data_IF_644413032815
#
_entry.id   IF_644413032815
#
_cell.length_a   1.000
_cell.length_b   1.000
_cell.length_c   1.000
_cell.angle_alpha   90.00
_cell.angle_beta   90.00
_cell.angle_gamma   90.00
#
_symmetry.space_group_name_H-M   'P 1'
#
loop_
_entity.id
_entity.type
_entity.pdbx_description
1 polymer ?
#
# COMPACT_ATOMS: atom_id res chain seq x y z
N UNK A 1 6.55 26.92 -6.35
CA UNK A 1 6.19 27.15 -6.06
C UNK A 1 6.40 25.92 -5.87
N UNK A 2 6.65 26.06 -5.44
CA UNK A 2 6.67 25.22 -5.11
C UNK A 2 6.07 24.04 -4.80
N UNK A 3 6.38 24.12 -4.43
CA UNK A 3 5.89 23.91 -4.23
C UNK A 3 5.52 22.60 -3.64
N UNK A 4 5.19 22.77 -3.22
CA UNK A 4 5.18 21.46 -2.26
C UNK A 4 5.67 19.94 -2.89
N UNK A 5 6.26 19.15 -2.09
CA UNK A 5 6.67 18.30 -2.61
C UNK A 5 6.02 17.73 -3.35
N UNK A 6 6.62 16.79 -4.23
CA UNK A 6 5.36 15.97 -5.33
C UNK A 6 4.69 15.40 -4.30
N UNK A 7 3.71 14.58 -5.14
CA UNK A 7 2.60 13.90 -4.77
C UNK A 7 2.88 12.53 -4.63
N UNK A 8 2.84 12.19 -3.55
CA UNK A 8 3.03 10.35 -3.63
C UNK A 8 1.94 9.97 -3.83
N UNK A 9 2.37 8.38 -4.69
CA UNK A 9 1.03 8.17 -5.64
C UNK A 9 0.72 6.77 -4.15
N UNK A 10 -0.33 6.48 -4.02
CA UNK A 10 -0.74 5.62 -3.29
C UNK A 10 -1.52 4.57 -3.93
N UNK A 11 -0.84 3.02 -4.15
CA UNK A 11 -2.19 2.05 -4.60
C UNK A 11 -3.19 1.67 -3.41
N UNK A 12 -4.04 1.67 -3.42
CA UNK A 12 -4.92 0.88 -2.60
C UNK A 12 -5.86 -0.40 -3.39
N UNK A 13 -5.63 -1.78 -2.80
CA UNK A 13 -6.12 -2.72 -3.26
C UNK A 13 -7.27 -3.41 -2.27
N UNK A 14 -8.05 -3.62 -2.91
CA UNK A 14 -9.25 -4.33 -1.61
C UNK A 14 -10.54 -4.49 -2.41
N UNK A 15 -11.02 -5.58 -2.17
CA UNK A 15 -12.27 -6.12 -3.01
C UNK A 15 -13.68 -5.46 -2.73
N UNK A 16 -13.42 -4.55 -1.37
CA UNK A 16 -14.45 -4.05 -0.64
C UNK A 16 -14.76 -2.73 -1.14
N UNK A 17 -15.59 -2.31 -2.12
CA UNK A 17 -15.70 -0.88 -2.84
C UNK A 17 -16.09 0.63 -2.33
N UNK A 18 -16.73 0.32 -0.84
CA UNK A 18 -17.34 1.02 0.48
C UNK A 18 -15.98 1.46 1.07
N UNK A 19 -14.44 0.16 1.21
CA UNK A 19 -13.44 0.73 2.00
C UNK A 19 -12.69 1.83 0.97
N UNK A 20 -12.39 1.01 -0.56
CA UNK A 20 -11.84 1.52 -0.97
C UNK A 20 -12.17 3.24 -1.33
N UNK A 21 -13.56 3.34 -1.81
CA UNK A 21 -13.81 5.01 -1.17
C UNK A 21 -13.39 5.44 -0.06
N UNK A 22 -13.41 5.00 1.04
CA UNK A 22 -13.27 5.38 2.05
C UNK A 22 -11.65 5.97 2.55
N UNK A 23 -11.06 5.24 2.22
CA UNK A 23 -9.37 4.94 2.19
C UNK A 23 -8.74 6.42 0.65
N UNK A 24 -9.66 6.26 0.06
CA UNK A 24 -9.48 7.40 -1.09
C UNK A 24 -9.53 8.65 -0.60
N UNK A 25 -11.08 9.11 -0.17
CA UNK A 25 -11.25 10.36 0.67
C UNK A 25 -10.04 10.43 1.63
N UNK A 26 -9.88 9.51 2.56
CA UNK A 26 -8.67 10.24 3.39
C UNK A 26 -7.50 10.58 3.15
N UNK A 27 -6.82 9.73 2.12
CA UNK A 27 -5.46 10.09 1.38
C UNK A 27 -5.69 11.60 0.50
N UNK A 28 -6.32 11.92 -0.37
CA UNK A 28 -7.16 12.39 -0.86
C UNK A 28 -6.84 13.94 -0.08
N UNK A 29 -7.35 13.87 0.87
CA UNK A 29 -7.24 15.19 1.81
C UNK A 29 -6.35 15.23 2.33
N UNK A 30 -5.05 14.66 2.46
CA UNK A 30 -3.65 14.75 2.95
C UNK A 30 -2.63 14.72 1.29
N UNK A 31 -3.86 14.96 0.14
CA UNK A 31 -2.83 15.75 -1.08
C UNK A 31 -2.33 14.36 -1.66
N UNK A 32 -2.53 13.50 -1.08
CA UNK A 32 -1.57 12.25 -1.70
C UNK A 32 -2.68 12.04 -3.33
N UNK A 33 -2.11 11.06 -4.13
CA UNK A 33 -2.33 10.49 -5.29
C UNK A 33 -3.24 9.22 -5.31
N UNK A 34 -4.62 8.94 -5.15
CA UNK A 34 -4.74 7.80 -5.38
C UNK A 34 -5.01 7.02 -6.20
N UNK A 35 -4.57 5.43 -6.25
CA UNK A 35 -5.05 4.63 -7.39
C UNK A 35 -5.62 3.40 -6.57
N UNK A 36 -7.01 2.97 -7.16
CA UNK A 36 -7.35 2.32 -6.62
C UNK A 36 -7.71 0.45 -7.67
N UNK A 37 -7.66 -0.68 -6.76
CA UNK A 37 -7.46 -2.01 -7.58
C UNK A 37 -8.39 -2.65 -6.56
N UNK A 38 -9.51 -3.56 -7.53
CA UNK A 38 -10.57 -4.21 -6.86
C UNK A 38 -9.83 -5.60 -6.51
N UNK A 39 -8.35 -5.97 -6.92
CA UNK A 39 -8.15 -6.66 -6.85
C UNK A 39 -6.39 -7.15 -6.73
N UNK A 40 -5.72 -7.45 -6.42
CA UNK A 40 -4.03 -8.08 -6.51
C UNK A 40 -4.08 -8.06 -8.34
N UNK A 41 -4.51 -8.88 -8.94
CA UNK A 41 -4.12 -8.99 -10.28
C UNK A 41 -4.90 -7.69 -10.81
N UNK A 42 -5.65 -6.95 -10.47
CA UNK A 42 -5.73 -5.63 -11.42
C UNK A 42 -4.41 -4.63 -10.99
N UNK A 43 -3.48 -4.46 -10.01
CA UNK A 43 -2.48 -3.95 -9.63
C UNK A 43 -1.26 -4.67 -10.55
N UNK A 44 -1.26 -6.04 -10.69
CA UNK A 44 -0.37 -6.16 -11.52
C UNK A 44 0.03 -6.00 -12.79
N UNK A 45 -1.82 -5.61 -13.16
CA UNK A 45 -1.71 -5.66 -14.17
C UNK A 45 -1.54 -3.94 -15.17
N UNK A 46 -1.75 -3.39 -14.34
CA UNK A 46 -1.72 -1.86 -14.69
C UNK A 46 -1.06 -1.70 -14.81
N UNK A 47 1.02 -2.12 -14.61
CA UNK A 47 1.71 -1.29 -14.96
C UNK A 47 2.07 -0.33 -14.03
N UNK A 48 1.36 0.17 -12.89
CA UNK A 48 1.44 1.10 -11.98
C UNK A 48 2.18 0.77 -10.81
N UNK A 49 2.60 -0.08 -10.79
CA UNK A 49 3.42 -0.62 -9.38
C UNK A 49 5.20 0.68 -9.33
N UNK A 50 5.41 0.83 -10.49
CA UNK A 50 7.17 1.27 -10.65
C UNK A 50 6.75 2.47 -10.45
N UNK A 51 5.44 3.30 -10.83
CA UNK A 51 5.13 5.21 -10.44
C UNK A 51 4.67 5.14 -9.01
N UNK A 52 4.52 3.83 -8.03
CA UNK A 52 3.64 3.53 -7.01
C UNK A 52 4.78 4.10 -5.46
N UNK A 53 4.44 4.97 -4.72
CA UNK A 53 5.47 5.38 -3.55
C UNK A 53 4.97 3.62 -2.52
N UNK A 54 4.06 4.04 -2.64
CA UNK A 54 3.04 2.75 -1.26
C UNK A 54 2.23 1.96 -1.68
N UNK A 55 1.89 0.70 -1.14
CA UNK A 55 0.75 -0.05 -1.52
C UNK A 55 -0.27 0.18 0.10
N UNK A 56 -0.98 -0.12 -0.14
CA UNK A 56 -2.27 -0.62 0.97
C UNK A 56 -2.97 -1.48 0.32
N UNK A 57 -3.32 -2.67 0.70
CA UNK A 57 -3.49 -4.30 0.43
C UNK A 57 -4.40 -4.86 1.92
N UNK A 58 -5.54 -5.08 1.44
CA UNK A 58 -6.04 -6.44 2.14
C UNK A 58 -5.36 -8.05 1.85
N UNK A 59 -5.04 -8.43 3.10
CA UNK A 59 -4.58 -9.55 2.66
C UNK A 59 -5.32 -10.63 1.97
N UNK A 60 -6.59 -10.46 2.52
CA UNK A 60 -7.75 -11.91 2.21
C UNK A 60 -8.24 -11.45 1.05
N UNK A 61 -7.91 -11.89 -0.26
CA UNK A 61 -8.81 -11.75 -1.11
C UNK A 61 -8.57 -12.74 -2.33
N UNK A 62 -9.81 -12.83 -2.53
CA UNK A 62 -9.80 -13.89 -4.28
C UNK A 62 -8.61 -14.10 -4.87
N UNK A 63 -8.37 -14.97 -5.52
CA UNK A 63 -7.33 -15.53 -6.38
C UNK A 63 -5.75 -15.18 -5.85
N UNK A 64 -5.45 -13.99 -5.88
CA UNK A 64 -4.03 -13.74 -5.30
C UNK A 64 -4.02 -12.50 -3.53
N UNK A 65 -3.62 -13.36 -2.81
CA UNK A 65 -4.02 -13.14 -1.58
C UNK A 65 -2.63 -11.94 -1.38
N UNK A 66 -3.06 -11.36 -0.06
CA UNK A 66 -1.78 -10.04 0.12
C UNK A 66 -0.82 -10.68 0.05
N UNK A 67 0.02 -11.60 0.32
CA UNK A 67 1.47 -11.76 0.53
C UNK A 67 1.36 -12.37 -0.89
N UNK A 68 1.06 -12.72 -1.48
CA UNK A 68 1.38 -13.66 -2.74
C UNK A 68 1.78 -11.87 -3.67
N UNK A 69 0.70 -11.16 -3.48
CA UNK A 69 1.03 -9.65 -3.82
C UNK A 69 2.32 -8.95 -3.37
N UNK A 70 2.19 -9.00 -1.71
CA UNK A 70 3.95 -8.43 -1.32
C UNK A 70 5.04 -9.44 -1.95
N UNK A 71 5.05 -10.63 -2.05
CA UNK A 71 6.38 -10.88 -3.28
C UNK A 71 6.29 -11.00 -4.70
N UNK A 72 5.10 -11.02 -5.29
CA UNK A 72 5.16 -10.21 -6.55
C UNK A 72 5.54 -8.76 -6.38
N UNK A 73 5.27 -7.76 -5.65
CA UNK A 73 5.88 -6.05 -5.61
C UNK A 73 7.50 -6.39 -5.25
N UNK A 74 7.90 -7.11 -4.54
CA UNK A 74 9.40 -7.15 -4.04
C UNK A 74 10.16 -7.41 -4.75
N UNK A 75 9.56 -8.88 -5.85
CA UNK A 75 10.16 -9.40 -7.29
C UNK A 75 10.94 -8.41 -8.08
N UNK A 76 9.77 -7.15 -8.15
CA UNK A 76 10.14 -6.05 -9.03
C UNK A 76 10.21 -4.29 -8.75
N UNK A 77 10.01 -4.52 -6.84
CA UNK A 77 10.39 -3.09 -6.52
C UNK A 77 10.54 -3.56 -5.06
N UNK A 78 11.66 -3.94 -4.58
CA UNK A 78 11.82 -4.23 -3.21
C UNK A 78 11.83 -3.19 -2.50
N UNK A 79 11.92 -1.71 -3.03
CA UNK A 79 11.91 -0.97 -1.66
C UNK A 79 11.01 -0.43 -1.73
N UNK A 80 9.47 -0.98 -1.98
CA UNK A 80 8.32 -0.36 -2.28
C UNK A 80 7.70 -0.57 -0.63
N UNK A 81 6.95 0.30 -0.09
CA UNK A 81 6.10 -0.03 1.11
C UNK A 81 4.89 -0.72 0.94
N UNK A 82 4.85 -1.62 1.56
CA UNK A 82 3.54 -2.37 1.68
C UNK A 82 3.15 -2.25 3.36
N UNK A 83 1.79 -1.58 3.23
CA UNK A 83 0.64 -1.73 4.58
C UNK A 83 -0.01 -2.58 4.27
N UNK A 84 -0.50 -3.23 5.02
CA UNK A 84 -1.45 -4.45 4.67
C UNK A 84 -2.82 -4.09 5.99
N UNK A 85 -3.93 -4.10 5.49
CA UNK A 85 -5.37 -3.90 6.43
C UNK A 85 -6.33 -5.10 6.33
N UNK A 86 -6.37 -5.65 7.63
CA UNK A 86 -6.89 -7.06 7.42
C UNK A 86 -7.65 -6.91 8.63
N UNK A 87 -9.18 -7.91 8.39
CA UNK A 87 -9.88 -8.45 9.71
C UNK A 87 -9.22 -9.80 10.14
N UNK A 88 -8.18 -9.97 9.48
CA UNK A 88 -8.01 -11.53 9.79
C UNK A 88 -6.35 -11.48 10.18
N UNK A 89 -5.81 -10.91 11.18
CA UNK A 89 -4.22 -11.21 11.25
C UNK A 89 -4.05 -12.22 11.29
N UNK A 90 -4.70 -13.14 12.01
CA UNK A 90 -3.66 -14.59 12.20
C UNK A 90 -3.47 -15.10 10.98
N UNK A 91 -3.96 -14.24 9.84
CA UNK A 91 -3.33 -15.16 8.34
C UNK A 91 -1.61 -14.63 8.36
N UNK A 92 -1.21 -13.72 8.85
CA UNK A 92 0.25 -13.73 8.84
C UNK A 92 0.70 -14.24 9.72
N UNK A 93 0.60 -15.25 10.91
CA UNK A 93 1.23 -15.95 11.75
C UNK A 93 2.56 -16.54 10.88
N UNK A 94 2.19 -17.23 10.12
CA UNK A 94 2.69 -18.18 9.42
C UNK A 94 4.00 -17.24 8.57
N UNK A 95 4.05 -16.06 8.64
CA UNK A 95 4.93 -15.33 7.72
C UNK A 95 6.20 -15.59 8.38
N UNK A 96 7.67 -15.73 8.04
CA UNK A 96 8.87 -15.61 8.16
C UNK A 96 9.25 -14.32 8.61
N UNK A 97 9.50 -14.25 9.88
CA UNK A 97 9.85 -12.40 10.36
C UNK A 97 11.10 -12.31 9.75
N UNK A 98 11.96 -13.19 9.24
CA UNK A 98 13.61 -12.80 8.92
C UNK A 98 13.56 -12.70 7.76
N UNK A 99 12.52 -12.38 6.84
CA UNK A 99 12.40 -11.95 5.91
C UNK A 99 12.73 -10.50 5.24
N UNK A 100 13.09 -9.62 4.19
CA UNK A 100 13.42 -8.71 4.11
C UNK A 100 12.09 -7.65 3.68
N UNK A 101 11.15 -8.37 3.68
CA UNK A 101 9.75 -7.60 4.08
C UNK A 101 9.57 -6.37 4.81
N UNK A 102 9.55 -5.57 3.82
CA UNK A 102 8.99 -3.97 4.82
C UNK A 102 7.81 -3.89 5.04
N UNK A 103 6.69 -4.15 5.84
CA UNK A 103 5.49 -3.98 6.14
C UNK A 103 5.23 -4.01 7.18
N UNK A 104 3.81 -3.09 7.19
CA UNK A 104 2.85 -2.86 8.47
C UNK A 104 1.41 -3.33 8.36
N UNK A 105 1.31 -3.70 9.50
CA UNK A 105 -0.23 -4.22 9.50
C UNK A 105 -1.40 -3.99 10.46
N UNK A 106 -2.38 -3.08 9.71
CA UNK A 106 -3.36 -2.61 10.89
C UNK A 106 -4.55 -3.07 10.63
N UNK A 107 -5.04 -3.67 11.82
CA UNK A 107 -6.50 -4.60 12.03
C UNK A 107 -7.60 -3.74 11.81
N UNK A 108 -8.31 -4.48 10.99
CA UNK A 108 -9.55 -3.41 10.69
C UNK A 108 -10.64 -3.82 11.82
N UNK A 109 -11.12 -3.03 12.46
CA UNK A 109 -11.50 -1.69 12.04
C UNK A 109 -9.78 -1.01 12.56
N UNK A 110 -9.72 0.38 11.59
CA UNK A 110 -8.21 0.94 12.15
C UNK A 110 -8.77 2.49 12.32
N UNK A 111 -7.87 3.05 13.03
CA UNK A 111 -8.16 4.59 12.60
C UNK A 111 -7.41 4.83 11.46
N UNK A 112 -7.99 5.65 11.20
CA UNK A 112 -7.58 7.10 9.76
C UNK A 112 -6.01 7.70 9.87
N UNK A 113 -6.26 8.21 11.03
CA UNK A 113 -5.53 8.95 11.33
C UNK A 113 -3.75 7.99 11.68
N UNK A 114 -3.96 7.03 12.21
CA UNK A 114 -2.82 5.88 12.26
C UNK A 114 -2.38 5.09 11.15
N UNK A 115 -3.33 5.19 10.32
CA UNK A 115 -2.84 4.73 9.02
C UNK A 115 -2.33 5.93 8.01
N UNK A 116 -2.70 7.23 8.42
CA UNK A 116 -2.12 8.32 7.54
C UNK A 116 -0.63 8.65 8.12
N UNK A 117 -0.47 8.79 9.59
CA UNK A 117 0.95 8.41 10.63
C UNK A 117 2.38 7.21 9.58
N UNK A 118 1.31 5.89 9.49
CA UNK A 118 1.76 4.94 8.43
C UNK A 118 2.52 5.19 7.34
N UNK A 119 1.44 5.90 6.36
CA UNK A 119 1.69 6.32 4.94
C UNK A 119 2.90 7.20 5.10
N UNK A 120 3.30 8.07 5.60
CA UNK A 120 3.50 9.17 6.10
C UNK A 120 5.37 8.59 6.34
N UNK A 121 5.18 8.21 7.21
CA UNK A 121 6.36 7.21 7.77
C UNK A 121 7.14 6.37 6.58
N UNK A 122 6.24 5.83 5.88
CA UNK A 122 6.81 4.95 4.83
C UNK A 122 7.34 5.57 3.88
N UNK A 123 6.65 6.82 3.13
CA UNK A 123 7.04 7.49 1.89
C UNK A 123 8.38 8.73 2.04
N UNK A 124 8.47 8.97 3.37
CA UNK A 124 9.29 9.40 3.94
C UNK A 124 10.81 9.05 4.00
N UNK A 125 10.51 7.66 3.70
CA UNK A 125 11.84 7.02 3.86
C UNK A 125 12.12 6.35 2.44
N UNK A 126 11.63 6.87 1.29
CA UNK A 126 11.73 6.42 -0.10
C UNK A 126 13.15 7.30 -0.23
N UNK A 127 14.09 6.80 -0.93
CA UNK A 127 15.08 7.44 -1.08
C UNK A 127 14.83 9.17 -2.24
N UNK A 128 14.77 9.91 -2.02
CA UNK A 128 14.24 11.07 -2.97
C UNK A 128 14.64 11.13 -4.39
N UNK A 129 16.10 11.02 -4.40
CA UNK A 129 16.70 11.37 -5.52
C UNK A 129 16.41 10.37 -6.76
N UNK A 130 15.86 8.93 -5.93
CA UNK A 130 15.67 7.70 -6.83
C UNK A 130 14.03 7.94 -7.24
N UNK A 131 13.28 8.69 -6.86
CA UNK A 131 11.52 8.73 -7.16
C UNK A 131 11.66 9.94 -8.44
N UNK A 132 11.36 8.78 -8.93
CA UNK A 132 10.97 9.56 -10.50
C UNK A 132 12.01 10.62 -11.18
N UNK A 133 13.30 10.34 -10.50
CA UNK A 133 14.15 11.02 -10.77
C UNK A 133 14.08 12.18 -11.16
#
# INVERSE_FOLDING_TARGET
MTKHPPSYIIAVVDDDPSLLQSIRILLESQDYVVRLFASATALLKSGCIADTDCVISDITMPVINGLDLLKAIHASSPGLPVIFVTGHPEMLDGLAPDGPQHFRVFTKPFKGQELLEAIRDAVQQLPTQERRG
#
